data_IF_454487552731
#
_entry.id   IF_454487552731
#
_cell.length_a   1.000
_cell.length_b   1.000
_cell.length_c   1.000
_cell.angle_alpha   90.00
_cell.angle_beta   90.00
_cell.angle_gamma   90.00
#
_symmetry.space_group_name_H-M   'P 1'
#
loop_
_entity.id
_entity.type
_entity.pdbx_description
1 polymer ?
#
# COMPACT_ATOMS: atom_id res chain seq x y z
N UNK A 1 -11.95 -8.08 14.14
CA UNK A 1 -12.78 -8.20 12.67
C UNK A 1 -12.21 -7.12 11.63
N UNK A 2 -11.12 -7.43 11.10
CA UNK A 2 -11.04 -6.87 9.81
C UNK A 2 -11.04 -7.62 8.40
N UNK A 3 -11.84 -6.96 7.60
CA UNK A 3 -12.69 -7.42 6.46
C UNK A 3 -11.37 -7.50 5.08
N UNK A 4 -9.98 -7.57 5.66
CA UNK A 4 -8.84 -8.05 4.59
C UNK A 4 -8.07 -9.43 5.42
N UNK A 5 -8.64 -9.69 4.56
CA UNK A 5 -7.99 -11.19 4.78
C UNK A 5 -6.51 -11.95 4.06
N UNK A 6 -5.90 -10.77 3.03
CA UNK A 6 -4.51 -11.08 2.65
C UNK A 6 -3.64 -10.34 3.82
N UNK A 7 -2.73 -10.70 4.42
CA UNK A 7 -1.89 -10.37 5.58
C UNK A 7 -0.94 -9.04 5.36
N UNK A 8 -0.27 -8.99 4.12
CA UNK A 8 0.64 -7.63 3.35
C UNK A 8 -0.04 -7.09 1.83
N UNK A 9 0.21 -5.92 1.99
CA UNK A 9 0.05 -5.28 0.73
C UNK A 9 1.22 -4.50 0.52
N UNK A 10 1.96 -4.73 -0.42
CA UNK A 10 3.38 -4.08 -0.97
C UNK A 10 3.28 -3.39 -2.08
N UNK A 11 4.07 -2.50 -2.12
CA UNK A 11 4.65 -1.52 -3.57
C UNK A 11 6.28 -2.15 -3.36
N UNK A 12 6.27 -2.34 -4.83
CA UNK A 12 7.47 -2.62 -5.38
C UNK A 12 7.94 -1.21 -6.64
N UNK A 13 8.63 -0.45 -6.31
CA UNK A 13 8.91 0.57 -7.46
C UNK A 13 10.07 0.03 -8.40
N UNK A 14 9.44 -0.73 -8.98
CA UNK A 14 10.33 -1.57 -10.24
C UNK A 14 10.75 -0.84 -11.15
N UNK A 15 10.14 0.61 -11.54
CA UNK A 15 10.20 1.51 -12.16
C UNK A 15 12.19 1.93 -12.34
N UNK A 16 12.61 2.58 -10.86
CA UNK A 16 13.66 3.19 -10.39
C UNK A 16 14.88 2.64 -10.75
N UNK A 17 15.65 3.88 -11.04
CA UNK A 17 17.22 3.24 -11.42
C UNK A 17 18.41 2.74 -10.46
N UNK A 18 17.97 3.12 -9.68
CA UNK A 18 18.44 2.83 -8.30
C UNK A 18 17.75 2.23 -6.70
N UNK A 19 18.53 2.14 -5.75
CA UNK A 19 18.14 1.98 -4.43
C UNK A 19 17.67 3.35 -3.72
N UNK A 20 18.50 3.87 -3.96
CA UNK A 20 17.84 5.89 -3.48
C UNK A 20 16.28 6.08 -3.60
N UNK A 21 16.66 6.20 -5.25
CA UNK A 21 15.63 6.24 -5.80
C UNK A 21 14.03 5.58 -5.70
N UNK A 22 14.28 4.15 -5.79
CA UNK A 22 13.38 3.44 -5.19
C UNK A 22 12.65 3.68 -4.06
N UNK A 23 13.76 3.92 -2.68
CA UNK A 23 13.80 4.55 -1.18
C UNK A 23 12.90 5.50 -1.61
N UNK A 24 13.09 7.01 -2.12
CA UNK A 24 12.45 7.93 -2.19
C UNK A 24 10.73 7.62 -2.86
N UNK A 25 10.62 6.97 -3.59
CA UNK A 25 9.58 6.33 -4.30
C UNK A 25 8.82 5.58 -3.30
N UNK A 26 8.81 4.99 -2.22
CA UNK A 26 8.19 4.24 -1.09
C UNK A 26 7.70 5.35 -0.21
N UNK A 27 8.58 6.17 0.06
CA UNK A 27 8.11 7.15 1.06
C UNK A 27 7.46 8.56 0.32
N UNK A 28 7.05 8.73 -1.03
CA UNK A 28 6.86 9.70 -1.25
C UNK A 28 4.99 9.08 -1.00
N UNK A 29 5.04 8.03 -1.67
CA UNK A 29 4.16 7.06 -1.83
C UNK A 29 3.16 6.78 -0.56
N UNK A 30 3.71 6.66 0.56
CA UNK A 30 3.62 6.32 1.79
C UNK A 30 2.96 7.29 2.29
N UNK A 31 3.61 8.34 2.12
CA UNK A 31 2.79 9.96 2.53
C UNK A 31 1.71 10.26 1.98
N UNK A 32 1.53 9.59 0.35
CA UNK A 32 0.25 10.01 -0.06
C UNK A 32 -0.49 9.09 0.40
N UNK A 33 -0.51 7.87 0.90
CA UNK A 33 -1.25 6.99 1.19
C UNK A 33 -2.23 7.28 2.43
N UNK A 34 -1.51 7.80 3.47
CA UNK A 34 -1.31 8.46 4.23
C UNK A 34 -2.90 10.04 4.46
N UNK A 35 -2.36 10.32 3.52
CA UNK A 35 -3.56 11.43 2.47
C UNK A 35 -4.89 11.18 2.29
N UNK A 36 -4.66 9.66 1.55
CA UNK A 36 -5.88 8.90 0.95
C UNK A 36 -6.54 8.51 1.90
N UNK A 37 -6.04 7.82 3.14
CA UNK A 37 -6.94 6.96 4.00
C UNK A 37 -7.29 7.94 4.89
N UNK A 38 -6.97 9.13 5.10
CA UNK A 38 -7.31 10.58 6.53
C UNK A 38 -8.58 10.73 5.38
N UNK A 39 -8.21 11.41 4.09
CA UNK A 39 -9.98 11.47 2.82
C UNK A 39 -10.46 10.70 3.18
N UNK A 40 -10.68 9.43 3.11
CA UNK A 40 -11.75 8.52 3.59
C UNK A 40 -11.71 8.33 5.11
N UNK A 41 -11.31 9.09 5.84
CA UNK A 41 -11.94 8.53 7.09
C UNK A 41 -11.22 7.40 7.98
N UNK A 42 -10.17 6.88 7.65
CA UNK A 42 -9.58 5.53 7.62
C UNK A 42 -8.44 5.92 9.06
N UNK A 43 -8.03 5.18 9.90
CA UNK A 43 -7.24 5.35 10.72
C UNK A 43 -5.62 5.15 9.65
N UNK A 44 -4.69 5.89 10.75
CA UNK A 44 -3.71 5.74 10.05
C UNK A 44 -2.15 5.71 10.84
N UNK A 45 -2.55 4.78 11.55
CA UNK A 45 -1.97 4.44 13.36
C UNK A 45 -1.33 3.17 12.02
N UNK A 46 0.41 3.42 12.60
CA UNK A 46 0.86 2.11 11.82
C UNK A 46 1.01 0.82 12.71
N UNK A 47 1.06 -0.49 12.23
CA UNK A 47 1.50 -1.60 12.80
C UNK A 47 3.02 -1.57 13.19
N UNK A 48 3.67 -3.16 13.15
CA UNK A 48 4.96 -3.76 13.66
C UNK A 48 5.60 -3.31 12.12
N UNK A 49 5.47 -3.51 11.33
CA UNK A 49 6.23 -3.35 10.35
C UNK A 49 6.49 -1.59 9.50
N UNK A 50 5.76 -0.99 10.06
CA UNK A 50 5.47 0.41 9.53
C UNK A 50 4.75 0.97 9.05
N UNK A 51 4.05 -0.53 8.17
CA UNK A 51 2.60 -0.08 7.26
C UNK A 51 1.41 0.55 8.10
N UNK A 52 0.51 1.11 7.40
CA UNK A 52 -0.95 1.35 7.87
C UNK A 52 -1.65 -0.01 8.30
N UNK A 53 -2.79 -0.22 8.79
CA UNK A 53 -3.51 -1.17 9.16
C UNK A 53 -4.94 -0.82 9.30
N UNK A 54 -5.53 0.12 8.32
CA UNK A 54 -6.76 0.22 8.19
C UNK A 54 -7.84 -0.55 8.78
N UNK A 55 -9.08 -0.47 9.03
CA UNK A 55 -10.24 -1.36 8.73
C UNK A 55 -10.88 -1.34 7.49
N UNK A 56 -10.38 -1.73 6.40
CA UNK A 56 -11.06 -1.87 5.02
C UNK A 56 -12.35 -2.53 5.09
N UNK A 57 -12.91 -2.37 3.95
CA UNK A 57 -14.25 -3.15 3.49
C UNK A 57 -13.67 -4.50 2.70
N UNK A 58 -12.80 -4.51 2.14
CA UNK A 58 -12.52 -5.85 1.37
C UNK A 58 -11.10 -5.86 0.88
N UNK A 59 -10.24 -7.16 0.73
CA UNK A 59 -9.31 -7.05 -0.29
C UNK A 59 -8.66 -6.24 -1.61
N UNK A 60 -9.84 -5.81 -1.90
CA UNK A 60 -10.11 -4.40 -3.32
C UNK A 60 -9.66 -3.64 -2.83
N UNK A 61 -10.67 -3.26 -1.68
CA UNK A 61 -10.37 -1.35 -1.29
C UNK A 61 -9.21 -1.16 -0.84
N UNK A 62 -8.35 -2.09 0.29
CA UNK A 62 -6.46 -2.35 -0.22
C UNK A 62 -6.19 -1.55 -1.28
N UNK A 63 -6.27 -2.57 -2.40
CA UNK A 63 -5.39 -2.38 -3.67
C UNK A 63 -6.03 -0.77 -4.23
N UNK A 64 -7.12 -0.60 -4.11
CA UNK A 64 -7.31 0.59 -4.24
C UNK A 64 -7.06 1.75 -4.12
N UNK A 65 -7.06 1.73 -2.58
CA UNK A 65 -6.09 2.83 -1.87
C UNK A 65 -4.83 3.12 -2.16
N UNK A 66 -4.23 2.14 -2.16
CA UNK A 66 -2.91 1.42 -2.59
C UNK A 66 -2.66 2.30 -4.21
N UNK A 67 -3.70 1.57 -4.59
CA UNK A 67 -3.13 2.58 -6.49
C UNK A 67 -3.76 4.20 -6.29
N UNK A 68 -4.65 4.41 -5.61
CA UNK A 68 -4.68 5.76 -5.60
C UNK A 68 -3.92 6.96 -5.26
N UNK A 69 -2.83 6.26 -4.25
CA UNK A 69 -1.56 6.62 -3.31
C UNK A 69 -0.28 6.94 -4.72
N UNK A 70 -0.39 5.32 -5.26
CA UNK A 70 0.60 5.50 -6.77
C UNK A 70 0.39 6.90 -7.40
N UNK A 71 -0.76 7.00 -7.61
CA UNK A 71 -1.21 7.79 -8.70
C UNK A 71 -1.14 9.14 -8.32
N UNK A 72 -1.57 9.61 -7.23
CA UNK A 72 -1.06 10.87 -6.53
C UNK A 72 -0.06 11.19 -6.02
N UNK A 73 1.20 10.36 -5.86
CA UNK A 73 2.41 10.32 -5.88
C UNK A 73 3.23 10.70 -6.93
N UNK A 74 2.76 10.70 -8.15
CA UNK A 74 3.04 11.37 -9.52
C UNK A 74 3.59 10.26 -9.93
N UNK A 75 3.55 8.99 -9.96
CA UNK A 75 3.92 7.49 -9.92
C UNK A 75 3.03 6.55 -11.24
N UNK A 76 3.10 6.24 -12.34
CA UNK A 76 2.22 4.94 -12.94
C UNK A 76 2.21 3.68 -12.22
N UNK A 77 0.76 2.63 -12.03
CA UNK A 77 0.72 1.82 -11.72
C UNK A 77 1.34 0.76 -12.71
N UNK A 78 1.88 -0.55 -12.45
CA UNK A 78 2.08 -1.07 -13.68
C UNK A 78 3.73 -0.80 -14.41
N UNK A 79 3.94 0.23 -14.40
CA UNK A 79 5.62 0.96 -15.26
C UNK A 79 6.02 0.94 -13.94
N UNK A 80 5.88 2.29 -13.25
CA UNK A 80 6.78 2.82 -12.34
C UNK A 80 6.98 2.23 -10.79
N UNK A 81 5.40 1.90 -10.33
CA UNK A 81 5.57 0.55 -9.28
C UNK A 81 4.24 -0.36 -9.62
N UNK A 82 4.84 -1.69 -9.37
CA UNK A 82 3.85 -2.86 -9.11
C UNK A 82 3.79 -2.66 -7.71
N UNK A 83 2.51 -3.88 -7.77
CA UNK A 83 2.05 -4.70 -6.25
C UNK A 83 2.57 -5.93 -5.87
N UNK A 84 2.76 -5.96 -5.03
CA UNK A 84 3.20 -7.39 -4.18
C UNK A 84 2.38 -7.58 -2.85
N UNK A 85 1.70 -9.39 -2.83
CA UNK A 85 1.33 -9.54 -1.74
C UNK A 85 2.21 -10.90 -0.80
N UNK A 86 1.39 -10.45 0.29
CA UNK A 86 1.67 -11.81 1.17
C UNK A 86 0.63 -12.25 1.54
N UNK A 87 -0.05 -13.16 1.45
CA UNK A 87 -1.50 -13.68 1.41
C UNK A 87 -1.34 -14.28 2.66
N UNK A 88 -0.41 -15.27 3.11
CA UNK A 88 0.15 -15.85 4.55
C UNK A 88 -1.40 -17.10 4.45
N UNK A 89 -1.73 -17.52 3.31
CA UNK A 89 -2.61 -18.40 2.97
C UNK A 89 -2.97 -19.40 3.94
N UNK A 90 -2.13 -20.43 4.98
CA UNK A 90 -2.36 -20.62 5.93
C UNK A 90 -3.14 -20.46 7.46
N UNK A 91 -2.79 -19.48 6.98
CA UNK A 91 -3.95 -18.69 8.35
C UNK A 91 -5.44 -18.61 7.92
N UNK A 92 -5.64 -18.82 6.75
CA UNK A 92 -6.82 -19.13 6.10
C UNK A 92 -7.37 -20.62 6.22
N UNK A 93 -6.89 -21.15 6.97
CA UNK A 93 -7.78 -22.60 7.06
C UNK A 93 -7.56 -23.37 8.17
#
# INVERSE_FOLDING_TARGET
>A
DNNVDIQEFMIMPAGAKCFKEALRMGAEIFHALKGVLKGKGYNTAVGDEGGFAPNLKSNEEALEVIMEAIVKAGYKPGEDVLLALDVASSELF
#
